data_IF_200689310588
#
_entry.id   IF_200689310588
#
_cell.length_a   1.000
_cell.length_b   1.000
_cell.length_c   1.000
_cell.angle_alpha   90.00
_cell.angle_beta   90.00
_cell.angle_gamma   90.00
#
_symmetry.space_group_name_H-M   'P 1'
#
loop_
_entity.id
_entity.type
_entity.pdbx_description
1 polymer ?
#
# COMPACT_ATOMS: atom_id res chain seq x y z
N UNK A 1 -9.28 -5.21 -21.31
CA UNK A 1 -8.08 -5.71 -20.63
C UNK A 1 -7.81 -6.64 -19.69
N UNK A 2 -6.72 -7.61 -19.98
CA UNK A 2 -6.53 -8.56 -19.04
C UNK A 2 -5.69 -8.09 -18.00
N UNK A 3 -5.79 -8.52 -16.28
CA UNK A 3 -5.44 -7.81 -15.43
C UNK A 3 -5.02 -8.77 -14.45
N UNK A 4 -4.26 -8.93 -13.64
CA UNK A 4 -3.83 -9.65 -12.67
C UNK A 4 -3.57 -8.75 -11.14
N UNK A 5 -4.22 -9.38 -10.19
CA UNK A 5 -4.05 -8.71 -8.69
C UNK A 5 -3.28 -10.08 -8.23
N UNK A 6 -1.76 -9.67 -7.38
CA UNK A 6 -1.16 -10.76 -7.06
C UNK A 6 -1.10 -9.94 -5.31
N UNK A 7 -2.15 -10.58 -4.42
CA UNK A 7 -2.16 -10.28 -3.17
C UNK A 7 -3.72 -9.75 -2.62
N UNK A 8 -4.41 -10.78 -3.40
CA UNK A 8 -6.18 -10.13 -2.93
C UNK A 8 -6.38 -10.04 -1.50
N UNK A 9 -5.56 -8.98 -0.79
CA UNK A 9 -5.81 -8.84 0.47
C UNK A 9 -6.62 -7.80 0.89
N UNK A 10 -6.65 -6.79 1.75
CA UNK A 10 -7.79 -5.58 1.98
C UNK A 10 -7.53 -5.05 0.53
N UNK A 11 -6.46 -4.43 0.15
CA UNK A 11 -6.55 -3.55 -0.69
C UNK A 11 -6.84 -4.09 -2.32
N UNK A 12 -6.07 -5.20 -2.56
CA UNK A 12 -6.27 -6.01 -4.21
C UNK A 12 -7.73 -6.51 -3.96
N UNK A 13 -8.34 -7.06 -2.89
CA UNK A 13 -10.14 -7.36 -3.02
C UNK A 13 -10.72 -5.75 -3.58
N UNK A 14 -10.56 -4.94 -2.96
CA UNK A 14 -11.01 -3.71 -2.88
C UNK A 14 -10.68 -3.24 -4.49
N UNK A 15 -9.78 -3.51 -5.34
CA UNK A 15 -9.06 -3.48 -6.84
C UNK A 15 -10.29 -4.39 -7.14
N UNK A 16 -10.16 -5.81 -6.72
CA UNK A 16 -11.14 -6.46 -7.76
C UNK A 16 -12.22 -6.12 -7.63
N UNK A 17 -13.44 -5.66 -6.65
CA UNK A 17 -14.50 -5.50 -6.38
C UNK A 17 -14.82 -4.12 -7.44
N UNK A 18 -13.94 -3.24 -7.50
CA UNK A 18 -13.96 -1.91 -8.09
C UNK A 18 -13.94 -2.59 -9.75
N UNK A 19 -13.13 -3.29 -9.86
CA UNK A 19 -13.03 -3.86 -11.88
C UNK A 19 -14.09 -4.58 -12.07
N UNK A 20 -14.57 -5.56 -11.04
CA UNK A 20 -15.65 -6.72 -11.27
C UNK A 20 -16.68 -5.98 -12.02
N UNK A 21 -16.80 -4.61 -11.09
CA UNK A 21 -18.34 -3.68 -11.77
C UNK A 21 -17.96 -3.11 -12.94
N UNK A 22 -16.38 -2.98 -13.74
CA UNK A 22 -15.79 -2.13 -14.58
C UNK A 22 -16.10 -3.43 -15.77
N UNK A 23 -17.07 -3.69 -16.46
CA UNK A 23 -16.39 -4.70 -17.10
C UNK A 23 -15.76 -4.71 -18.59
N UNK A 24 -14.73 -3.99 -18.29
CA UNK A 24 -13.93 -3.89 -19.27
C UNK A 24 -12.50 -4.49 -18.94
N UNK A 25 -12.78 -5.11 -17.36
CA UNK A 25 -11.56 -5.89 -17.48
C UNK A 25 -11.75 -7.43 -16.80
N UNK A 26 -10.66 -8.24 -17.11
CA UNK A 26 -11.06 -10.01 -17.06
C UNK A 26 -9.89 -10.27 -15.85
N UNK A 27 -10.23 -10.22 -14.41
CA UNK A 27 -9.22 -10.31 -13.28
C UNK A 27 -8.98 -11.58 -13.07
N UNK A 28 -7.69 -11.68 -13.03
CA UNK A 28 -6.90 -12.77 -12.17
C UNK A 28 -6.73 -12.26 -11.08
N UNK A 29 -7.21 -12.97 -10.13
CA UNK A 29 -7.13 -12.84 -8.71
C UNK A 29 -6.14 -13.84 -7.71
N UNK A 30 -5.01 -13.25 -6.97
CA UNK A 30 -4.47 -14.18 -6.44
C UNK A 30 -4.40 -14.29 -4.84
N UNK A 31 -4.58 -15.80 -3.86
CA UNK A 31 -4.72 -15.78 -2.80
C UNK A 31 -3.95 -16.56 -2.38
N UNK A 32 -3.11 -16.48 -0.59
CA UNK A 32 -1.59 -17.74 -0.51
C UNK A 32 -2.96 -18.45 0.48
N UNK A 33 -4.26 -18.44 0.39
CA UNK A 33 -5.25 -18.59 1.50
C UNK A 33 -6.21 -19.78 0.42
N UNK A 34 -6.20 -21.08 0.85
CA UNK A 34 -7.32 -21.55 0.00
C UNK A 34 -8.99 -21.19 0.15
N UNK A 35 -9.11 -21.32 1.50
CA UNK A 35 -10.45 -21.03 1.73
C UNK A 35 -10.77 -19.55 1.07
N UNK A 36 -10.11 -18.87 0.67
CA UNK A 36 -10.46 -17.71 0.04
C UNK A 36 -10.71 -17.55 -1.51
N UNK A 37 -10.73 -18.72 -1.96
CA UNK A 37 -11.11 -18.80 -3.03
C UNK A 37 -12.32 -18.68 -3.85
N UNK A 38 -13.18 -19.50 -3.03
CA UNK A 38 -14.86 -18.82 -3.50
C UNK A 38 -15.31 -17.43 -3.12
N UNK A 39 -14.66 -17.15 -2.45
CA UNK A 39 -15.18 -15.11 -2.06
C UNK A 39 -14.42 -14.28 -3.18
N UNK A 40 -13.09 -14.99 -3.80
CA UNK A 40 -12.80 -14.01 -4.66
C UNK A 40 -13.05 -14.60 -6.48
N UNK A 41 -14.13 -15.47 -6.38
CA UNK A 41 -14.01 -16.11 -7.66
C UNK A 41 -15.88 -15.10 -7.84
N UNK A 42 -16.71 -14.34 -6.75
CA UNK A 42 -17.52 -13.55 -6.61
C UNK A 42 -16.93 -12.07 -7.92
N UNK A 43 -15.77 -11.91 -7.56
CA UNK A 43 -14.96 -10.67 -7.99
C UNK A 43 -14.17 -10.93 -9.37
N UNK A 44 -13.74 -12.23 -10.02
CA UNK A 44 -12.82 -12.25 -10.46
C UNK A 44 -12.96 -13.45 -11.39
N UNK A 45 -12.97 -13.66 -12.60
CA UNK A 45 -13.08 -14.42 -13.71
C UNK A 45 -12.21 -15.67 -13.51
N UNK A 46 -10.81 -15.56 -12.67
CA UNK A 46 -9.68 -16.71 -12.34
C UNK A 46 -9.33 -16.45 -10.77
N UNK A 47 -9.05 -17.57 -10.08
CA UNK A 47 -8.65 -17.39 -8.92
C UNK A 47 -7.45 -18.50 -9.11
N UNK A 48 -6.23 -17.92 -8.37
CA UNK A 48 -5.25 -18.42 -8.44
C UNK A 48 -4.51 -18.93 -6.93
N UNK A 49 -4.47 -20.14 -6.13
CA UNK A 49 -3.92 -19.53 -5.29
C UNK A 49 -2.30 -19.97 -5.87
N UNK A 50 -1.87 -19.06 -4.80
CA UNK A 50 -0.59 -18.71 -5.48
C UNK A 50 0.72 -18.41 -4.22
N UNK A 51 1.84 -18.70 -3.86
CA UNK A 51 2.66 -17.81 -3.04
C UNK A 51 3.74 -17.36 -3.52
N UNK A 52 4.10 -16.03 -3.11
CA UNK A 52 5.52 -15.07 -3.75
C UNK A 52 7.06 -16.32 -3.80
N UNK A 53 7.01 -17.55 -3.67
CA UNK A 53 7.84 -18.34 -3.84
C UNK A 53 7.83 -19.24 -4.86
N UNK A 54 6.40 -19.49 -5.23
CA UNK A 54 6.09 -20.18 -6.50
C UNK A 54 5.63 -19.76 -7.44
N UNK A 55 7.21 -19.79 -8.46
CA UNK A 55 7.69 -19.83 -9.43
C UNK A 55 6.57 -19.85 -10.71
N UNK A 56 6.07 -21.43 -10.35
CA UNK A 56 5.25 -21.87 -11.42
C UNK A 56 3.55 -21.48 -11.92
N UNK A 57 3.37 -21.35 -9.86
CA UNK A 57 2.04 -20.62 -9.91
C UNK A 57 2.07 -18.99 -10.39
N UNK A 58 3.13 -18.15 -10.47
CA UNK A 58 3.07 -16.65 -10.68
C UNK A 58 3.59 -16.77 -12.60
N UNK A 59 4.60 -17.46 -12.86
CA UNK A 59 4.24 -17.69 -14.72
C UNK A 59 3.00 -18.03 -14.63
N UNK A 60 2.14 -18.78 -14.28
CA UNK A 60 0.75 -18.67 -14.80
C UNK A 60 -0.27 -17.63 -14.54
N UNK A 61 -0.20 -17.27 -13.49
CA UNK A 61 -0.62 -15.53 -12.97
C UNK A 61 0.14 -14.84 -14.36
N UNK A 62 1.04 -14.34 -14.73
CA UNK A 62 1.24 -13.37 -15.41
C UNK A 62 1.11 -13.65 -16.67
N UNK A 63 0.56 -15.06 -17.02
CA UNK A 63 0.22 -15.08 -19.00
C UNK A 63 -0.31 -14.67 -19.29
N UNK A 64 -0.66 -13.45 -20.32
CA UNK A 64 -1.60 -12.96 -20.93
C UNK A 64 -2.15 -12.30 -20.61
N UNK A 65 -1.70 -11.21 -19.33
CA UNK A 65 -2.18 -10.35 -18.39
C UNK A 65 -1.60 -8.88 -19.36
N UNK A 66 -2.28 -7.99 -19.57
CA UNK A 66 -1.81 -6.67 -19.79
C UNK A 66 -1.33 -5.52 -18.54
N UNK A 67 -1.81 -5.85 -17.49
CA UNK A 67 -1.46 -4.93 -16.65
C UNK A 67 -1.52 -6.25 -15.01
N UNK A 68 -0.34 -5.78 -14.24
CA UNK A 68 -0.22 -6.67 -12.96
C UNK A 68 -0.60 -5.47 -12.13
N UNK A 69 -1.09 -6.01 -10.84
CA UNK A 69 -1.21 -5.25 -9.29
C UNK A 69 -0.34 -6.21 -8.26
N UNK A 70 0.29 -6.03 -7.83
CA UNK A 70 1.22 -6.54 -6.62
C UNK A 70 0.95 -5.81 -5.42
N UNK A 71 -0.08 -6.37 -4.81
CA UNK A 71 -0.64 -5.55 -3.30
C UNK A 71 -0.54 -7.04 -2.52
N UNK A 72 0.62 -6.65 -1.77
CA UNK A 72 1.00 -7.79 -1.05
C UNK A 72 1.88 -7.23 0.48
N UNK A 73 1.21 -8.34 1.67
CA UNK A 73 1.50 -7.90 2.99
C UNK A 73 1.54 -8.89 4.01
N UNK A 74 2.44 -8.87 4.61
CA UNK A 74 2.62 -10.68 5.56
C UNK A 74 1.54 -10.55 6.55
N UNK A 75 0.66 -12.06 6.38
CA UNK A 75 -0.33 -11.91 7.58
C UNK A 75 -0.57 -11.89 8.74
N UNK A 76 1.24 -12.03 9.62
CA UNK A 76 1.06 -12.26 11.11
C UNK A 76 2.38 -12.08 11.52
N UNK A 77 2.94 -11.96 11.14
CA UNK A 77 4.51 -11.66 11.74
C UNK A 77 5.10 -10.60 10.83
N UNK A 78 5.72 -9.72 11.50
CA UNK A 78 6.01 -8.41 12.07
C UNK A 78 7.40 -8.52 11.34
N UNK A 79 8.35 -9.86 11.50
CA UNK A 79 9.64 -10.37 11.41
C UNK A 79 10.49 -9.85 10.29
N UNK A 80 11.34 -9.92 10.47
CA UNK A 80 12.45 -9.33 9.30
C UNK A 80 12.50 -10.44 7.93
N UNK A 81 12.74 -11.64 8.43
CA UNK A 81 12.36 -12.85 7.39
C UNK A 81 11.06 -13.05 7.06
N UNK A 82 9.88 -12.59 7.50
CA UNK A 82 8.45 -12.76 6.83
C UNK A 82 8.08 -11.55 6.09
N UNK A 83 8.88 -10.49 6.43
CA UNK A 83 8.74 -9.44 5.50
C UNK A 83 9.38 -9.56 3.79
N UNK A 84 10.88 -10.07 4.29
CA UNK A 84 11.43 -10.57 3.12
C UNK A 84 10.77 -11.38 1.75
N UNK A 85 10.60 -12.50 2.83
CA UNK A 85 10.07 -13.33 2.13
C UNK A 85 8.63 -13.04 0.61
N UNK A 86 8.24 -12.04 1.76
CA UNK A 86 6.41 -11.42 1.23
C UNK A 86 6.91 -10.51 0.09
N UNK A 87 7.61 -9.30 0.49
CA UNK A 87 7.82 -8.59 -0.52
C UNK A 87 9.22 -9.00 -1.37
N UNK A 88 10.32 -8.71 -0.34
CA UNK A 88 11.47 -8.58 -1.48
C UNK A 88 11.51 -10.26 -2.59
N UNK A 89 11.38 -11.24 -2.00
CA UNK A 89 11.07 -13.18 -2.76
C UNK A 89 10.31 -12.71 -3.67
N UNK A 90 9.33 -12.58 -3.09
CA UNK A 90 8.10 -12.11 -4.52
C UNK A 90 8.52 -11.27 -5.61
N UNK A 91 9.10 -9.88 -5.28
CA UNK A 91 9.25 -9.12 -6.59
C UNK A 91 10.30 -9.74 -6.92
N UNK A 92 11.37 -10.14 -6.65
CA UNK A 92 12.58 -10.99 -7.84
C UNK A 92 12.03 -11.86 -8.67
N UNK A 93 11.26 -12.78 -7.52
CA UNK A 93 10.69 -14.07 -8.49
C UNK A 93 9.35 -13.40 -9.63
N UNK A 94 8.78 -12.38 -9.16
CA UNK A 94 7.58 -11.77 -10.03
C UNK A 94 8.35 -10.64 -11.46
N UNK A 95 9.47 -10.17 -11.15
CA UNK A 95 10.62 -9.65 -12.10
C UNK A 95 11.20 -10.78 -13.19
N UNK A 96 11.85 -12.29 -12.43
CA UNK A 96 11.95 -13.06 -13.49
C UNK A 96 10.88 -13.66 -14.09
N UNK A 97 9.78 -13.69 -14.00
CA UNK A 97 8.83 -14.57 -14.98
C UNK A 97 8.29 -13.71 -15.57
N UNK A 98 8.37 -11.90 -15.11
CA UNK A 98 7.75 -11.03 -16.22
C UNK A 98 8.88 -10.87 -17.53
N UNK A 99 9.96 -11.29 -17.55
CA UNK A 99 10.86 -11.61 -17.98
C UNK A 99 10.26 -12.71 -20.09
N UNK A 100 9.29 -13.61 -19.52
CA UNK A 100 8.83 -14.33 -20.37
C UNK A 100 7.07 -14.10 -20.58
N UNK A 101 7.25 -13.21 -20.09
CA UNK A 101 5.53 -12.41 -20.36
C UNK A 101 5.46 -11.01 -20.96
N UNK A 102 5.57 -11.03 -22.22
CA UNK A 102 6.05 -9.60 -22.72
C UNK A 102 4.43 -8.97 -23.20
N UNK A 103 3.21 -10.02 -23.11
CA UNK A 103 1.88 -9.21 -23.08
C UNK A 103 1.88 -8.16 -21.87
N UNK A 104 2.39 -8.35 -20.75
CA UNK A 104 2.61 -7.29 -19.80
C UNK A 104 3.32 -5.81 -19.91
N UNK A 105 2.32 -5.12 -19.99
CA UNK A 105 2.68 -3.41 -20.19
C UNK A 105 3.14 -2.67 -19.00
N UNK A 106 2.13 -3.22 -17.60
CA UNK A 106 2.10 -2.48 -16.26
C UNK A 106 2.45 -3.55 -15.33
N UNK A 107 3.44 -3.20 -14.54
CA UNK A 107 2.89 -2.92 -13.07
C UNK A 107 2.90 -2.47 -12.08
N UNK A 108 2.57 -2.38 -11.46
CA UNK A 108 2.01 -1.42 -10.26
C UNK A 108 1.86 -2.19 -8.80
N UNK A 109 2.72 -1.57 -8.04
CA UNK A 109 2.96 -2.20 -6.48
C UNK A 109 2.48 -1.22 -5.72
N UNK A 110 1.90 -1.58 -5.02
CA UNK A 110 1.44 -0.76 -3.50
C UNK A 110 2.22 -0.97 -2.01
N UNK A 111 3.16 -0.01 -2.50
CA UNK A 111 4.36 -0.07 -1.02
C UNK A 111 3.92 0.82 -0.33
N UNK A 112 4.86 1.51 0.55
CA UNK A 112 4.92 2.15 1.73
C UNK A 112 5.56 2.98 2.03
N UNK A 113 5.13 4.19 2.29
CA UNK A 113 5.74 5.77 2.75
C UNK A 113 6.76 5.67 4.04
N UNK A 114 6.60 4.29 5.06
CA UNK A 114 7.63 3.66 5.93
C UNK A 114 9.21 4.05 5.44
N UNK A 115 9.21 4.20 4.02
CA UNK A 115 10.73 3.86 3.54
C UNK A 115 11.44 5.37 3.87
N UNK A 116 10.85 6.09 3.60
CA UNK A 116 11.73 7.17 4.19
C UNK A 116 12.05 7.72 5.83
N UNK A 117 11.44 6.49 6.72
CA UNK A 117 12.01 6.62 8.08
C UNK A 117 11.67 8.17 9.02
N UNK A 118 12.41 8.05 9.72
CA UNK A 118 12.31 9.80 11.16
C UNK A 118 12.64 10.72 10.48
N UNK A 119 12.40 11.47 9.75
CA UNK A 119 12.48 12.84 9.44
C UNK A 119 12.18 14.41 10.50
N UNK A 120 12.18 13.80 11.20
CA UNK A 120 11.62 14.52 12.39
C UNK A 120 10.35 15.76 12.10
N UNK A 121 9.73 15.18 11.33
CA UNK A 121 8.57 16.25 10.83
C UNK A 121 8.78 16.86 9.86
N UNK A 122 9.73 16.74 9.14
CA UNK A 122 9.61 17.76 7.54
C UNK A 122 8.96 16.74 6.75
N UNK A 123 8.84 17.93 5.90
CA UNK A 123 8.29 17.61 4.52
C UNK A 123 9.29 16.84 3.69
N UNK A 124 8.56 15.56 2.97
CA UNK A 124 9.72 14.85 2.22
C UNK A 124 8.68 14.92 0.94
N UNK A 125 9.39 13.97 -0.11
CA UNK A 125 8.82 13.79 -1.47
C UNK A 125 9.44 12.94 -2.31
N UNK A 126 8.61 12.07 -3.43
CA UNK A 126 9.32 10.82 -4.23
C UNK A 126 10.68 11.25 -3.92
N UNK A 127 11.64 12.31 -4.68
CA UNK A 127 13.04 12.56 -4.69
C UNK A 127 13.80 12.54 -3.36
N UNK A 128 12.85 13.05 -2.23
CA UNK A 128 13.48 12.49 -0.80
C UNK A 128 14.56 11.63 -0.64
N UNK A 129 15.73 11.42 -0.33
CA UNK A 129 16.34 10.35 0.76
C UNK A 129 15.62 9.17 1.51
N UNK A 130 15.71 7.91 1.10
CA UNK A 130 15.06 7.45 1.92
C UNK A 130 15.98 6.74 3.01
N UNK A 131 15.53 7.04 3.75
CA UNK A 131 16.52 6.41 5.44
C UNK A 131 15.64 5.53 6.43
N UNK A 132 15.41 4.53 5.81
CA UNK A 132 14.47 3.70 6.49
C UNK A 132 14.63 3.20 8.16
N UNK A 133 13.56 2.96 9.40
CA UNK A 133 14.19 3.10 10.47
C UNK A 133 14.70 1.90 10.62
N UNK A 134 14.53 0.87 10.31
CA UNK A 134 14.70 -1.00 10.74
C UNK A 134 14.62 -1.57 9.13
N UNK A 135 14.81 -2.77 9.77
CA UNK A 135 15.32 -4.09 8.50
C UNK A 135 14.21 -3.85 7.89
N UNK A 136 12.93 -4.02 8.35
CA UNK A 136 11.60 -3.91 7.36
C UNK A 136 11.63 -2.83 6.34
N UNK A 137 11.94 -1.88 6.60
CA UNK A 137 12.19 -0.38 6.18
C UNK A 137 13.10 -0.91 4.79
N UNK A 138 14.01 -1.29 4.88
CA UNK A 138 15.18 -1.31 4.03
C UNK A 138 14.42 -2.55 3.35
N UNK A 139 14.09 -3.61 3.59
CA UNK A 139 13.56 -4.52 2.66
C UNK A 139 12.46 -3.97 1.61
N UNK A 140 11.54 -3.08 2.42
CA UNK A 140 10.59 -2.39 1.22
C UNK A 140 11.64 -1.38 0.43
N UNK A 141 12.37 -0.55 0.87
CA UNK A 141 13.25 0.12 -0.14
C UNK A 141 14.01 -1.31 -1.34
N UNK A 142 14.67 -2.21 -0.72
CA UNK A 142 15.08 -3.15 -1.94
C UNK A 142 14.18 -3.80 -2.94
N UNK A 143 12.89 -3.90 -1.91
CA UNK A 143 11.36 -4.60 -3.17
C UNK A 143 11.31 -3.13 -4.16
N UNK A 144 11.47 -1.93 -3.91
CA UNK A 144 11.12 -0.74 -4.60
C UNK A 144 11.98 -1.03 -5.80
N UNK A 145 13.71 -1.26 -5.00
CA UNK A 145 14.54 -0.92 -6.25
C UNK A 145 14.62 -2.15 -7.01
N UNK A 146 14.04 -3.89 -6.52
CA UNK A 146 14.06 -4.47 -7.86
C UNK A 146 12.96 -4.40 -8.61
N UNK A 147 11.97 -4.06 -8.54
CA UNK A 147 10.49 -3.27 -9.42
C UNK A 147 11.12 -3.21 -10.32
N UNK A 148 11.53 -1.47 -10.04
CA UNK A 148 11.95 -0.24 -10.96
C UNK A 148 12.72 -0.81 -11.82
N UNK A 149 14.05 -1.40 -11.30
CA UNK A 149 14.97 -1.60 -12.41
C UNK A 149 14.40 -2.85 -13.37
N UNK A 150 13.01 -3.48 -13.54
CA UNK A 150 12.65 -4.47 -14.35
C UNK A 150 12.05 -3.17 -15.25
N UNK A 151 11.50 -2.03 -15.29
CA UNK A 151 11.02 -1.34 -16.21
C UNK A 151 11.58 -0.99 -17.47
N UNK A 152 11.37 -0.68 -18.03
CA UNK A 152 12.07 -1.07 -20.30
C UNK A 152 10.62 -0.20 -21.00
N UNK A 153 11.66 -0.57 -21.80
CA UNK A 153 10.55 0.36 -23.39
C UNK A 153 9.25 -0.35 -23.14
N UNK A 154 8.92 -1.68 -23.13
CA UNK A 154 7.93 -2.40 -22.98
C UNK A 154 7.28 -2.83 -21.85
N UNK A 155 7.57 -2.49 -20.56
CA UNK A 155 7.09 -2.47 -19.13
C UNK A 155 7.08 -1.50 -18.50
N UNK A 156 5.86 -0.71 -17.48
CA UNK A 156 6.32 0.66 -17.40
C UNK A 156 6.01 -0.21 -15.60
N UNK A 157 6.45 0.65 -15.02
CA UNK A 157 6.80 0.35 -13.46
C UNK A 157 6.12 1.22 -12.37
N UNK A 158 4.91 1.18 -12.05
CA UNK A 158 4.45 2.72 -11.19
C UNK A 158 4.32 2.15 -9.61
N UNK A 159 5.04 2.54 -8.72
CA UNK A 159 5.27 2.48 -7.40
C UNK A 159 3.97 3.00 -6.26
N UNK A 160 2.77 2.95 -5.45
CA UNK A 160 3.10 4.00 -4.79
C UNK A 160 3.20 3.59 -2.98
N UNK A 161 3.71 5.09 -2.89
CA UNK A 161 4.03 5.04 -1.38
C UNK A 161 2.65 4.88 -0.28
N UNK A 162 2.23 4.44 -0.53
CA UNK A 162 0.84 4.32 0.79
C UNK A 162 1.09 4.82 1.83
N UNK A 163 -0.23 6.14 2.60
CA UNK A 163 -0.29 6.03 4.02
C UNK A 163 -0.77 4.96 4.69
N UNK A 164 -0.81 5.35 6.09
CA UNK A 164 -1.70 4.48 6.82
C UNK A 164 -3.04 3.91 5.95
N UNK A 165 -3.56 2.90 5.90
CA UNK A 165 -4.76 2.64 5.03
C UNK A 165 -6.01 2.75 5.83
N UNK A 166 -6.50 3.31 5.86
CA UNK A 166 -8.02 3.14 6.52
C UNK A 166 -9.38 3.20 5.97
N UNK A 167 -10.36 2.96 5.75
CA UNK A 167 -12.27 2.87 5.21
C UNK A 167 -12.80 1.61 5.84
N UNK A 168 -13.74 1.59 5.00
CA UNK A 168 -14.61 0.42 5.91
C UNK A 168 -14.02 -1.26 5.91
N UNK A 169 -14.26 -1.36 7.23
CA UNK A 169 -13.39 -2.79 7.54
C UNK A 169 -12.22 -2.30 8.83
N UNK A 170 -11.93 -0.92 8.24
CA UNK A 170 -10.57 -0.75 8.74
C UNK A 170 -10.80 0.49 9.03
N UNK A 171 -11.73 0.92 9.81
CA UNK A 171 -12.22 2.44 10.56
C UNK A 171 -10.98 2.92 11.74
N UNK A 172 -10.71 4.14 11.65
CA UNK A 172 -9.69 4.96 12.65
C UNK A 172 -10.18 4.77 14.07
N UNK A 173 -11.18 4.51 14.63
CA UNK A 173 -11.88 4.06 15.54
C UNK A 173 -11.21 2.94 15.96
N UNK A 174 -11.16 1.91 15.26
CA UNK A 174 -10.71 0.58 15.67
C UNK A 174 -9.45 0.02 15.17
N UNK A 175 -8.48 0.75 14.58
CA UNK A 175 -7.09 1.08 14.45
C UNK A 175 -6.94 1.28 15.68
N UNK A 176 -7.60 2.69 16.24
CA UNK A 176 -6.95 3.32 17.55
C UNK A 176 -7.46 2.79 18.87
N UNK A 177 -8.22 1.44 18.66
CA UNK A 177 -9.19 1.31 19.51
C UNK A 177 -8.33 0.50 21.02
N UNK A 178 -6.86 0.74 21.34
CA UNK A 178 -6.22 0.41 22.38
C UNK A 178 -5.88 1.77 22.68
N UNK A 179 -5.59 3.14 21.93
CA UNK A 179 -5.45 4.09 22.24
C UNK A 179 -6.26 4.99 23.54
N UNK A 180 -7.24 5.02 23.10
CA UNK A 180 -8.56 5.47 23.59
C UNK A 180 -8.40 5.12 25.22
N UNK A 181 -8.49 5.87 26.10
CA UNK A 181 -8.42 6.18 27.30
C UNK A 181 -6.89 5.22 28.41
N UNK A 182 -6.47 5.79 27.28
CA UNK A 182 -4.87 5.03 27.61
C UNK A 182 -3.91 6.43 27.58
N UNK A 183 -2.39 5.96 28.67
CA UNK A 183 -1.51 6.89 28.14
C UNK A 183 -0.12 6.74 27.29
N UNK A 184 0.10 7.25 26.08
CA UNK A 184 1.17 7.09 25.09
C UNK A 184 2.37 7.69 25.61
N UNK A 185 3.44 7.22 24.91
CA UNK A 185 5.11 7.91 25.92
C UNK A 185 4.96 9.19 24.77
N UNK A 186 5.48 10.40 25.08
CA UNK A 186 5.88 11.00 23.85
C UNK A 186 4.65 12.19 24.44
N UNK A 187 5.03 13.49 23.28
CA UNK A 187 3.85 14.35 23.29
C UNK A 187 3.11 14.39 21.94
N UNK A 188 2.81 13.16 21.22
CA UNK A 188 1.47 13.33 20.34
C UNK A 188 1.90 14.00 18.69
N UNK A 189 3.09 14.95 18.58
CA UNK A 189 3.47 15.84 17.53
C UNK A 189 3.87 15.05 16.44
N UNK A 190 4.07 13.85 16.85
CA UNK A 190 4.56 13.19 15.56
C UNK A 190 3.76 13.27 14.12
N UNK A 191 4.06 13.26 13.24
CA UNK A 191 2.83 13.25 12.13
C UNK A 191 3.17 12.26 11.63
N UNK A 192 1.60 11.59 11.22
CA UNK A 192 1.45 10.52 10.84
C UNK A 192 0.52 11.34 9.21
N UNK A 193 0.90 9.79 8.44
CA UNK A 193 -0.20 10.54 6.95
C UNK A 193 -0.58 8.96 6.48
N UNK A 194 -1.98 9.23 6.10
CA UNK A 194 -3.05 8.39 5.66
C UNK A 194 -3.64 8.42 4.27
N UNK A 195 -3.96 7.18 3.95
CA UNK A 195 -4.74 7.51 2.89
C UNK A 195 -6.23 6.31 2.83
N UNK A 196 -7.31 6.75 2.10
CA UNK A 196 -8.80 6.28 2.55
C UNK A 196 -8.68 5.06 1.47
N UNK A 197 -9.12 4.39 1.79
CA UNK A 197 -8.90 2.98 0.65
C UNK A 197 -9.90 3.44 -1.15
N UNK A 198 -10.74 4.07 -0.66
CA UNK A 198 -11.50 4.36 -1.98
C UNK A 198 -10.34 4.62 -2.69
N UNK A 199 -9.51 5.74 -2.71
CA UNK A 199 -8.38 6.42 -2.92
C UNK A 199 -7.39 5.56 -3.27
N UNK A 200 -7.05 4.47 -3.13
CA UNK A 200 -6.27 4.02 -3.16
C UNK A 200 -6.56 2.92 -4.40
N UNK A 201 -7.86 2.78 -4.49
CA UNK A 201 -8.57 1.58 -5.28
C UNK A 201 -8.79 2.79 -6.68
N UNK A 202 -9.02 4.17 -6.70
CA UNK A 202 -8.98 5.14 -8.08
C UNK A 202 -7.43 5.39 -8.33
N UNK A 203 -6.79 5.87 -7.81
CA UNK A 203 -5.53 5.64 -8.10
C UNK A 203 -4.72 4.41 -8.76
N UNK A 204 -4.84 3.47 -8.69
CA UNK A 204 -4.53 2.15 -9.15
C UNK A 204 -5.17 2.31 -10.56
N UNK A 205 -7.16 2.37 -10.71
CA UNK A 205 -7.64 2.22 -11.89
C UNK A 205 -7.02 3.61 -12.63
N UNK A 206 -6.51 4.76 -12.16
CA UNK A 206 -6.14 6.04 -13.11
C UNK A 206 -4.89 5.82 -13.66
N UNK A 207 -3.81 5.16 -12.87
CA UNK A 207 -2.06 4.38 -12.76
C UNK A 207 -2.48 3.04 -14.21
N UNK A 208 -3.62 2.52 -13.93
CA UNK A 208 -3.33 1.86 -15.53
C UNK A 208 -3.98 2.68 -16.73
N UNK A 209 -4.77 3.68 -16.19
CA UNK A 209 -5.53 4.13 -17.67
C UNK A 209 -4.33 5.10 -18.09
N UNK A 210 -3.66 5.66 -17.44
CA UNK A 210 -2.78 6.91 -17.97
C UNK A 210 -1.41 5.98 -18.08
N UNK A 211 -1.51 4.69 -17.96
CA UNK A 211 -0.12 3.96 -18.00
C UNK A 211 0.96 4.45 -17.07
N UNK A 212 0.92 5.14 -15.92
CA UNK A 212 1.44 5.99 -15.05
C UNK A 212 2.56 4.92 -14.81
N UNK A 213 4.32 5.51 -14.75
CA UNK A 213 5.21 5.25 -14.44
C UNK A 213 6.00 5.96 -13.30
N UNK A 214 6.78 5.29 -12.93
CA UNK A 214 8.12 5.87 -11.19
C UNK A 214 6.87 6.12 -10.39
N UNK A 215 7.77 7.08 -8.78
CA UNK A 215 6.81 6.45 -7.96
C UNK A 215 6.25 7.69 -7.73
N UNK A 216 5.14 7.56 -6.89
CA UNK A 216 3.80 8.26 -6.11
C UNK A 216 3.70 8.22 -4.70
N UNK A 217 3.98 9.60 -4.13
CA UNK A 217 2.96 8.94 -2.69
C UNK A 217 2.00 9.47 -3.08
N UNK A 218 0.89 8.22 -2.32
CA UNK A 218 -0.39 8.46 -1.98
C UNK A 218 -0.71 8.28 -0.40
N UNK A 219 -1.04 9.55 0.07
CA UNK A 219 -1.81 9.98 1.37
C UNK A 219 -2.63 11.03 0.79
N UNK A 220 -3.28 11.73 1.98
CA UNK A 220 -4.13 12.81 1.84
C UNK A 220 -3.29 14.14 2.17
N UNK A 221 -4.10 15.19 2.01
CA UNK A 221 -3.32 16.65 1.76
C UNK A 221 -2.92 17.27 3.01
N UNK A 222 -3.81 16.82 3.81
CA UNK A 222 -2.87 17.46 5.25
C UNK A 222 -2.61 15.91 6.48
N UNK A 223 -1.05 16.16 6.29
CA UNK A 223 -0.69 14.68 7.48
C UNK A 223 -1.35 15.81 8.63
N UNK A 224 -1.57 14.92 10.11
CA UNK A 224 -1.92 15.02 11.11
C UNK A 224 -1.11 14.53 12.34
N UNK A 225 -0.74 15.64 13.02
CA UNK A 225 -0.38 14.98 14.41
C UNK A 225 -0.86 13.80 15.18
N UNK A 226 -0.46 12.81 15.68
CA UNK A 226 -0.60 11.24 16.41
C UNK A 226 -2.29 12.40 17.09
N UNK A 227 -1.41 13.16 18.05
CA UNK A 227 -2.57 14.27 18.83
C UNK A 227 -3.86 14.55 18.75
N UNK A 228 -3.59 15.00 17.48
CA UNK A 228 -5.06 16.28 16.64
C UNK A 228 -5.58 14.91 16.22
N UNK A 229 -5.27 14.33 15.53
CA UNK A 229 -6.18 12.92 15.11
C UNK A 229 -7.05 12.19 16.14
N UNK A 230 -6.53 11.83 17.54
CA UNK A 230 -6.69 10.96 18.53
C UNK A 230 -7.80 11.90 19.16
N UNK A 231 -7.45 13.04 19.36
CA UNK A 231 -8.78 14.01 20.33
C UNK A 231 -9.42 14.32 19.23
N UNK A 232 -9.50 14.65 17.99
CA UNK A 232 -10.52 14.40 17.30
C UNK A 232 -11.73 13.37 16.69
N UNK A 233 -10.91 12.37 17.18
CA UNK A 233 -11.71 10.44 17.14
C UNK A 233 -12.13 10.62 18.45
N UNK A 234 -11.53 11.05 19.72
CA UNK A 234 -12.38 11.05 21.00
C UNK A 234 -13.39 11.96 21.06
N UNK A 235 -13.27 13.26 20.19
CA UNK A 235 -14.28 13.99 20.78
C UNK A 235 -15.75 13.56 19.49
N UNK A 236 -15.39 13.29 18.08
CA UNK A 236 -16.44 12.66 17.28
C UNK A 236 -17.41 11.64 18.34
N UNK A 237 -16.59 10.96 18.47
CA UNK A 237 -17.24 9.36 19.27
C UNK A 237 -17.17 9.41 20.01
N UNK A 238 -17.37 10.18 20.94
CA UNK A 238 -17.07 10.76 22.66
C UNK A 238 -16.82 9.09 23.44
N UNK A 239 -15.34 9.25 22.90
CA UNK A 239 -14.39 8.02 23.36
C UNK A 239 -13.64 8.74 24.57
N UNK A 240 -13.28 7.74 25.49
CA UNK A 240 -11.86 8.31 26.32
C UNK A 240 -10.82 8.87 25.58
N UNK A 241 -10.55 10.33 26.43
CA UNK A 241 -8.99 10.55 25.99
C UNK A 241 -8.08 10.12 25.97
N UNK A 242 -6.78 10.45 24.85
CA UNK A 242 -5.36 9.83 25.04
C UNK A 242 -4.92 10.54 25.72
N UNK A 243 -4.14 10.56 26.94
CA UNK A 243 -3.32 11.27 27.97
C UNK A 243 -1.91 10.92 26.89
N UNK A 244 -0.59 11.55 27.44
CA UNK A 244 0.15 11.81 26.31
C UNK A 244 1.67 12.31 27.81
N UNK A 245 2.41 10.82 28.00
CA UNK A 245 3.52 11.12 28.74
C UNK A 245 5.53 11.38 28.07
N UNK A 246 5.28 12.97 27.82
CA UNK A 246 6.41 13.27 27.16
C UNK A 246 7.82 13.28 28.21
N UNK A 247 7.71 12.10 29.56
CA UNK A 247 8.92 12.02 29.84
C UNK A 247 9.30 10.65 29.59
N UNK A 248 8.31 10.02 29.21
CA UNK A 248 8.78 8.22 28.35
C UNK A 248 9.10 8.37 27.04
N UNK A 249 10.13 8.37 26.83
CA UNK A 249 10.47 8.44 24.77
C UNK A 249 10.08 7.08 24.53
N UNK A 250 9.60 7.49 23.46
CA UNK A 250 9.35 6.49 22.18
C UNK A 250 10.20 7.05 21.29
N UNK A 251 10.65 6.65 20.04
CA UNK A 251 11.37 6.48 19.01
C UNK A 251 10.75 6.11 18.32
N UNK A 252 9.90 7.34 17.72
CA UNK A 252 8.71 7.17 16.49
C UNK A 252 9.44 6.74 14.97
N UNK A 253 9.68 5.32 14.24
CA UNK A 253 10.36 4.63 13.37
C UNK A 253 9.88 5.45 11.89
N UNK A 254 9.13 6.39 12.17
CA UNK A 254 8.36 7.18 10.89
C UNK A 254 7.83 8.19 11.48
N UNK A 255 9.05 9.42 11.40
CA UNK A 255 7.50 10.97 11.32
C UNK A 255 8.03 11.71 10.24
N UNK A 256 7.43 11.91 9.47
CA UNK A 256 7.46 12.86 7.86
C UNK A 256 5.86 13.37 7.50
N UNK A 257 5.99 14.50 7.25
CA UNK A 257 5.42 14.99 6.00
C UNK A 257 5.28 14.53 4.66
N UNK A 258 4.48 13.78 4.46
CA UNK A 258 4.57 13.32 2.93
C UNK A 258 3.68 13.78 1.92
N UNK A 259 4.29 14.18 1.19
CA UNK A 259 3.69 15.12 -0.01
C UNK A 259 3.26 14.49 -1.34
N UNK A 260 1.75 14.95 -1.64
CA UNK A 260 1.26 13.83 -2.33
C UNK A 260 1.33 14.84 -4.13
N UNK A 261 1.96 15.88 -4.18
CA UNK A 261 1.73 16.59 -5.29
C UNK A 261 1.49 16.35 -6.78
N UNK A 262 3.22 14.82 -6.70
CA UNK A 262 3.44 14.33 -7.79
C UNK A 262 2.59 13.64 -8.54
N UNK A 263 1.38 13.05 -7.77
CA UNK A 263 0.38 12.47 -8.38
C UNK A 263 -0.88 13.57 -8.78
N UNK A 264 -0.54 14.43 -7.73
CA UNK A 264 -1.92 15.69 -8.42
C UNK A 264 -1.38 16.28 -9.71
N UNK A 265 -0.49 16.16 -9.79
CA UNK A 265 0.60 16.72 -11.07
C UNK A 265 0.32 15.95 -11.85
N UNK A 266 0.14 14.64 -12.11
CA UNK A 266 -0.15 13.62 -13.05
C UNK A 266 -1.65 13.75 -13.48
N UNK A 267 -2.35 14.87 -12.28
CA UNK A 267 -3.81 15.00 -12.71
C UNK A 267 -4.76 14.00 -12.12
N UNK A 268 -4.19 13.23 -10.84
CA UNK A 268 -4.96 12.94 -9.65
C UNK A 268 -5.78 13.94 -8.93
N UNK A 269 -7.14 13.27 -8.85
CA UNK A 269 -7.80 14.11 -7.87
C UNK A 269 -8.59 12.89 -6.84
N UNK A 270 -7.99 13.44 -5.68
CA UNK A 270 -8.74 12.67 -4.52
C UNK A 270 -10.58 12.51 -3.90
N UNK A 271 -10.55 11.29 -3.84
CA UNK A 271 -12.27 11.40 -3.33
C UNK A 271 -11.82 11.93 -2.20
N UNK A 272 -10.77 11.86 -1.00
CA UNK A 272 -11.33 11.75 0.33
C UNK A 272 -9.68 12.81 0.60
N UNK A 273 -9.53 14.30 0.34
CA UNK A 273 -8.59 14.55 0.10
C UNK A 273 -7.84 14.94 2.01
N UNK A 274 -9.16 15.06 2.68
CA UNK A 274 -9.01 15.08 4.32
C UNK A 274 -8.96 13.71 4.58
N UNK A 275 -8.84 13.41 6.08
CA UNK A 275 -9.15 12.66 6.73
C UNK A 275 -10.48 12.25 7.20
N UNK A 276 -11.52 11.44 6.83
CA UNK A 276 -12.55 11.17 7.20
C UNK A 276 -12.58 10.70 8.97
N UNK A 277 -12.90 11.53 9.54
CA UNK A 277 -13.31 10.96 11.16
C UNK A 277 -14.50 10.92 11.25
#
# INVERSE_FOLDING_TARGET
MNVAIIGCGYVGTAVARHWHRDRRYQITATTTTPERTSELEQVAQRVIVAKGDDETALKAVVQNQDAIVLSIAPKFSLAANSYEATYLHTAKNLVKVLQQAPSVKQLIYTGSYSVYGNKNGAWVDEESPLTPANQNGEILVQTEQVLLAAANENLKVCIFRLGGIYGSGRELTKIFSRAFGSTRPGTGEDFSNWIHLDDIVAAVDFAVALQLQGIYNLVIDEPRSSRDLLDRLSQKYSLPTVMWDPSAQEVRPYNARVSNQKIKAAGYSFIHPQIMI
#
